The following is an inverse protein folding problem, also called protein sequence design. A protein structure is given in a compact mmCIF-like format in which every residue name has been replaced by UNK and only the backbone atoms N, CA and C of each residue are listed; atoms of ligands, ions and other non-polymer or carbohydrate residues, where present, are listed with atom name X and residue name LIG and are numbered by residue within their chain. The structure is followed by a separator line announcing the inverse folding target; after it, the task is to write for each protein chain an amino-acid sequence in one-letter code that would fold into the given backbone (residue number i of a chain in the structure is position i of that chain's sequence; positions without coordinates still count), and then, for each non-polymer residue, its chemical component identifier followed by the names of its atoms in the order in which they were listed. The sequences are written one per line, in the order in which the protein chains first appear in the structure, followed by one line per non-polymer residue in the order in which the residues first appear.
data_IF_489175351547
#
_entry.id   IF_489175351547
#
_cell.length_a   1.000
_cell.length_b   1.000
_cell.length_c   1.000
_cell.angle_alpha   90.00
_cell.angle_beta   90.00
_cell.angle_gamma   90.00
#
_symmetry.space_group_name_H-M   'P 1'
#
loop_
_entity.id
_entity.type
_entity.pdbx_description
1 polymer ?
#
# COMPACT_ATOMS: atom_id res chain seq x y z
N UNK A 1 33.46 -2.97 -4.20
CA UNK A 1 32.52 -3.59 -3.24
C UNK A 1 31.91 -2.55 -2.71
N UNK A 2 31.12 -1.57 -3.00
CA UNK A 2 30.50 -0.61 -2.31
C UNK A 2 29.29 -1.68 -1.50
N UNK A 3 29.61 -1.51 0.10
CA UNK A 3 28.29 -2.17 0.89
C UNK A 3 27.63 -0.71 0.96
N UNK A 4 26.29 -1.60 0.21
CA UNK A 4 24.72 -1.24 0.49
C UNK A 4 24.62 -0.53 1.59
N UNK A 5 24.91 0.94 2.27
CA UNK A 5 24.14 1.40 3.68
C UNK A 5 22.52 1.01 3.85
N UNK A 6 22.97 0.59 4.68
CA UNK A 6 20.92 0.33 5.15
C UNK A 6 20.24 1.31 4.97
N UNK A 7 19.02 0.75 4.43
CA UNK A 7 18.24 1.15 3.70
C UNK A 7 17.94 2.66 4.76
N UNK A 8 17.72 2.52 6.06
CA UNK A 8 17.42 3.46 6.57
C UNK A 8 18.13 4.70 6.87
N UNK A 9 20.07 4.48 6.30
CA UNK A 9 21.19 5.43 5.96
C UNK A 9 20.66 5.71 5.04
N UNK A 10 20.98 5.13 4.10
CA UNK A 10 19.97 5.79 2.77
C UNK A 10 19.32 7.11 2.44
N UNK A 11 18.09 6.76 3.39
CA UNK A 11 16.91 8.25 3.89
C UNK A 11 17.76 9.27 4.53
N UNK A 12 18.47 8.59 5.29
CA UNK A 12 19.23 9.75 6.51
C UNK A 12 19.96 10.89 5.28
N UNK A 13 20.57 9.99 4.22
CA UNK A 13 21.39 10.38 3.93
C UNK A 13 20.97 11.60 2.48
N UNK A 14 19.88 11.21 1.83
CA UNK A 14 18.44 11.68 1.26
C UNK A 14 18.15 12.97 1.78
N UNK A 15 17.65 12.59 3.44
CA UNK A 15 17.00 13.74 4.27
C UNK A 15 18.15 15.03 3.91
N UNK A 16 19.33 14.60 4.31
CA UNK A 16 20.47 15.78 4.57
C UNK A 16 20.92 16.05 3.54
N UNK A 17 21.27 15.75 2.37
CA UNK A 17 21.21 16.39 1.03
C UNK A 17 20.51 17.21 0.90
N UNK A 18 18.80 16.81 0.58
CA UNK A 18 17.99 17.72 0.69
C UNK A 18 18.02 19.59 1.74
N UNK A 19 18.25 18.67 2.38
CA UNK A 19 18.90 19.94 3.48
C UNK A 19 19.60 20.81 3.18
N UNK A 20 20.60 20.35 3.09
CA UNK A 20 22.09 21.08 2.22
C UNK A 20 21.68 21.72 1.52
N UNK A 21 21.35 21.17 0.65
CA UNK A 21 21.11 21.58 -0.51
C UNK A 21 20.30 22.87 -0.90
N UNK A 22 19.15 22.88 -0.18
CA UNK A 22 18.15 23.84 0.57
C UNK A 22 19.10 24.83 1.37
N UNK A 23 19.99 24.51 2.42
CA UNK A 23 20.75 25.37 3.04
C UNK A 23 22.11 26.59 2.18
N UNK A 24 22.27 25.46 1.09
CA UNK A 24 23.22 26.12 -0.26
C UNK A 24 21.85 27.41 -1.25
N UNK A 25 20.98 26.89 -1.22
CA UNK A 25 20.15 27.62 -2.01
C UNK A 25 20.08 27.24 -3.42
N UNK A 26 20.11 26.30 -3.54
CA UNK A 26 19.74 25.64 -4.84
C UNK A 26 18.60 24.82 -5.10
N UNK A 27 17.97 24.91 -3.80
CA UNK A 27 16.55 24.52 -4.15
C UNK A 27 15.73 25.57 -4.89
N UNK A 28 15.41 25.91 -6.50
CA UNK A 28 14.74 26.78 -6.63
C UNK A 28 13.13 26.88 -6.89
N UNK A 29 12.26 25.24 -6.05
CA UNK A 29 10.76 25.23 -6.07
C UNK A 29 10.92 24.15 -4.69
N UNK A 30 9.76 24.03 -3.99
CA UNK A 30 9.12 22.86 -3.07
C UNK A 30 8.90 21.57 -4.35
N UNK A 31 8.49 21.62 -5.44
CA UNK A 31 8.75 20.56 -6.77
C UNK A 31 9.82 20.37 -6.60
N UNK A 32 10.87 20.85 -6.71
CA UNK A 32 11.95 20.08 -7.32
C UNK A 32 12.47 19.20 -5.33
N UNK A 33 12.21 19.70 -4.49
CA UNK A 33 12.07 18.49 -2.88
C UNK A 33 11.53 17.60 -3.74
N UNK A 34 10.19 17.37 -4.61
CA UNK A 34 9.00 16.48 -4.77
C UNK A 34 9.86 15.23 -5.47
N UNK A 35 10.70 15.73 -6.42
CA UNK A 35 11.25 15.36 -7.64
C UNK A 35 12.22 14.77 -7.20
N UNK A 36 13.05 15.11 -6.05
CA UNK A 36 14.17 14.49 -4.97
C UNK A 36 13.78 13.38 -4.46
N UNK A 37 12.14 12.98 -4.01
CA UNK A 37 11.77 12.33 -2.65
C UNK A 37 11.38 10.83 -4.11
N UNK A 38 10.65 11.56 -5.20
CA UNK A 38 10.53 10.47 -6.25
C UNK A 38 11.49 9.46 -6.55
N UNK A 39 12.74 10.15 -7.08
CA UNK A 39 14.13 9.36 -7.53
C UNK A 39 14.60 8.44 -6.07
N UNK A 40 14.17 9.20 -4.76
CA UNK A 40 15.25 8.55 -3.98
C UNK A 40 15.16 7.55 -3.20
N UNK A 41 13.23 7.64 -3.34
CA UNK A 41 12.67 6.63 -2.31
C UNK A 41 11.98 5.45 -3.28
N UNK A 42 12.13 4.52 -2.31
CA UNK A 42 11.53 2.86 -2.93
C UNK A 42 10.56 2.87 -2.28
N UNK A 43 9.62 2.13 -3.66
CA UNK A 43 8.40 1.66 -3.15
C UNK A 43 7.95 0.85 -2.08
N UNK A 44 7.13 0.99 -1.61
CA UNK A 44 7.10 -0.28 -0.24
C UNK A 44 7.60 0.01 0.72
N UNK A 45 9.00 1.23 0.89
CA UNK A 45 9.58 1.37 2.10
C UNK A 45 9.47 2.77 2.91
N UNK A 46 8.03 3.19 2.67
CA UNK A 46 8.01 4.72 3.18
C UNK A 46 8.01 4.67 4.45
N UNK A 47 7.60 3.54 5.12
CA UNK A 47 7.49 3.84 6.72
C UNK A 47 9.09 3.98 7.50
N UNK A 48 10.11 2.83 6.46
CA UNK A 48 11.53 3.22 6.95
C UNK A 48 11.37 5.06 7.03
N UNK A 49 11.07 5.48 5.52
CA UNK A 49 11.92 6.76 5.46
C UNK A 49 11.21 7.77 6.35
N UNK A 50 9.88 7.50 6.37
CA UNK A 50 8.95 8.06 7.41
C UNK A 50 9.36 8.44 8.91
N UNK A 51 10.01 7.16 9.34
CA UNK A 51 10.61 6.93 10.86
C UNK A 51 11.90 8.09 10.66
N UNK A 52 12.60 7.77 9.64
CA UNK A 52 13.93 8.38 9.80
C UNK A 52 13.66 10.07 9.45
N UNK A 53 12.46 10.35 8.99
CA UNK A 53 12.23 11.53 8.59
C UNK A 53 11.62 12.62 10.24
N UNK A 54 11.17 11.46 10.85
CA UNK A 54 10.57 11.68 11.92
C UNK A 54 11.40 11.96 13.29
N UNK A 55 12.77 11.06 13.30
CA UNK A 55 13.85 11.08 14.20
C UNK A 55 14.58 12.58 13.51
N UNK A 56 15.15 12.63 12.40
CA UNK A 56 15.57 13.95 11.81
C UNK A 56 14.96 15.31 12.39
N UNK A 57 13.40 15.47 12.32
CA UNK A 57 13.04 16.38 12.74
C UNK A 57 12.80 16.49 14.05
N UNK A 58 12.70 15.75 14.91
CA UNK A 58 12.44 15.82 16.68
C UNK A 58 14.02 16.20 16.82
N UNK A 59 15.26 15.89 15.80
CA UNK A 59 16.85 16.33 16.55
C UNK A 59 16.74 17.90 15.96
N UNK A 60 16.38 18.27 14.79
CA UNK A 60 16.60 19.50 14.42
C UNK A 60 15.96 20.16 15.56
N UNK A 61 14.60 20.17 15.76
CA UNK A 61 13.57 20.79 16.79
C UNK A 61 14.12 21.15 17.68
N UNK A 62 14.59 20.10 18.38
CA UNK A 62 15.66 20.03 20.06
C UNK A 62 16.65 21.07 19.85
N UNK A 63 17.33 20.94 18.68
CA UNK A 63 18.76 21.93 18.85
C UNK A 63 18.34 23.16 18.77
N UNK A 64 16.87 23.35 17.71
CA UNK A 64 17.16 24.79 17.79
C UNK A 64 16.66 25.31 19.21
N UNK A 65 15.98 24.65 20.11
CA UNK A 65 16.00 25.25 21.29
C UNK A 65 16.80 25.17 22.75
N UNK A 66 17.51 24.40 22.33
CA UNK A 66 18.81 24.36 23.03
C UNK A 66 19.59 25.09 22.78
N UNK A 67 20.10 25.24 21.50
CA UNK A 67 21.30 26.18 20.98
C UNK A 67 20.92 27.68 21.37
N UNK A 68 22.03 28.01 22.33
CA UNK A 68 22.29 29.34 22.75
C UNK A 68 23.41 30.36 21.62
N UNK A 69 23.97 30.01 20.78
CA UNK A 69 24.76 30.43 19.65
C UNK A 69 23.47 30.86 18.81
N UNK A 70 23.38 32.67 18.27
CA UNK A 70 22.57 33.03 17.31
C UNK A 70 23.00 32.62 15.57
N UNK A 71 24.29 32.20 15.50
CA UNK A 71 24.19 31.94 14.28
C UNK A 71 23.79 30.32 14.29
N UNK A 72 24.45 29.63 15.32
CA UNK A 72 23.95 28.36 14.92
C UNK A 72 22.39 27.84 14.93
N UNK A 73 21.94 28.79 15.81
CA UNK A 73 20.01 28.71 16.01
C UNK A 73 19.51 29.43 14.74
N UNK A 74 20.19 30.23 13.60
CA UNK A 74 19.39 30.47 12.45
C UNK A 74 19.90 29.53 11.10
N UNK A 75 21.24 28.91 11.35
CA UNK A 75 21.38 27.39 10.38
C UNK A 75 20.45 26.66 10.82
N UNK A 76 19.80 25.80 12.36
CA UNK A 76 19.21 25.48 12.65
C UNK A 76 17.58 25.46 12.29
N UNK A 77 17.20 26.86 12.46
CA UNK A 77 15.88 27.48 12.12
C UNK A 77 15.62 26.80 10.86
N UNK A 78 16.54 27.57 9.83
CA UNK A 78 16.80 26.84 8.60
C UNK A 78 16.56 25.96 8.39
N UNK A 79 17.34 24.86 8.69
CA UNK A 79 17.27 23.39 8.37
C UNK A 79 15.54 22.62 9.04
N UNK A 80 14.87 23.37 10.14
CA UNK A 80 13.91 23.12 10.47
C UNK A 80 12.95 23.16 9.47
N UNK A 81 13.05 24.69 8.76
CA UNK A 81 12.12 24.66 7.72
C UNK A 81 12.24 24.23 6.41
N UNK A 82 13.74 23.68 5.87
CA UNK A 82 13.87 22.36 4.81
C UNK A 82 13.61 20.96 5.61
N UNK A 83 13.25 21.19 6.44
CA UNK A 83 12.85 19.19 7.01
C UNK A 83 10.85 19.26 6.92
N UNK A 84 10.47 21.07 7.21
CA UNK A 84 9.01 20.73 7.59
C UNK A 84 8.65 20.94 5.66
N UNK A 85 9.22 21.00 5.00
CA UNK A 85 9.17 21.07 3.24
C UNK A 85 9.33 19.82 2.61
N UNK A 86 10.05 19.15 3.17
CA UNK A 86 10.70 17.61 3.08
C UNK A 86 9.36 16.79 3.13
N UNK A 87 8.32 17.13 5.03
CA UNK A 87 7.60 16.20 5.44
C UNK A 87 6.18 16.83 4.65
N UNK A 88 6.28 18.26 4.06
CA UNK A 88 4.68 18.10 3.37
C UNK A 88 4.78 17.66 2.15
N UNK A 89 5.77 17.77 1.63
CA UNK A 89 5.95 17.03 -0.10
C UNK A 89 5.98 15.17 -0.07
N UNK A 90 6.42 14.93 1.44
CA UNK A 90 6.38 13.53 1.94
C UNK A 90 4.92 12.64 2.09
N UNK A 91 3.97 14.31 2.70
CA UNK A 91 2.63 13.67 2.83
C UNK A 91 2.20 13.94 1.46
N UNK A 92 1.75 14.31 0.51
CA UNK A 92 1.46 14.54 -0.91
C UNK A 92 1.69 13.47 -1.74
N UNK A 93 3.37 13.01 -1.42
CA UNK A 93 3.35 12.01 -1.88
C UNK A 93 2.96 10.93 -1.67
N UNK A 94 2.69 10.69 -0.41
CA UNK A 94 1.77 9.33 0.28
C UNK A 94 0.01 9.42 -0.64
N UNK A 95 0.00 10.58 -0.35
CA UNK A 95 -1.59 10.48 -1.08
C UNK A 95 -1.95 10.40 -1.87
N UNK A 96 -0.82 10.41 -3.03
CA UNK A 96 -0.88 10.07 -4.71
C UNK A 96 -0.53 8.96 -4.90
N UNK A 97 0.30 7.99 -4.22
CA UNK A 97 1.44 6.74 -4.31
C UNK A 97 0.73 5.75 -2.99
N UNK A 98 -0.22 5.86 -2.38
CA UNK A 98 -0.50 5.60 -1.69
C UNK A 98 -1.48 4.27 -1.66
N UNK A 99 -2.07 3.81 -3.09
CA UNK A 99 -2.10 2.55 -3.49
C UNK A 99 -1.22 1.75 -4.30
N UNK A 100 0.02 2.56 -5.10
CA UNK A 100 0.82 2.03 -5.14
C UNK A 100 1.91 1.34 -3.99
N UNK A 101 2.15 2.22 -3.04
CA UNK A 101 2.52 1.44 -2.15
C UNK A 101 2.04 0.61 -1.48
N UNK A 102 0.90 0.55 -1.11
CA UNK A 102 0.29 -0.52 -0.78
C UNK A 102 0.50 -2.08 -1.37
N UNK A 103 0.34 -1.74 -2.25
CA UNK A 103 0.25 -3.13 -3.63
C UNK A 103 1.77 -3.33 -2.98
N UNK A 104 2.73 -2.73 -3.08
CA UNK A 104 4.25 -2.69 -3.26
C UNK A 104 4.65 -3.36 -1.82
N UNK A 105 4.44 -2.83 -0.85
CA UNK A 105 4.43 -3.65 0.59
C UNK A 105 3.80 -4.99 0.48
N UNK A 106 2.68 -5.35 -0.15
CA UNK A 106 1.86 -6.20 -0.20
C UNK A 106 2.08 -7.50 -0.62
N UNK A 107 2.87 -7.03 -1.99
CA UNK A 107 4.01 -7.53 -2.71
C UNK A 107 5.13 -8.30 -1.93
N UNK A 108 5.78 -7.50 -1.22
CA UNK A 108 6.89 -7.44 -1.05
C UNK A 108 6.89 -8.61 0.75
N UNK A 109 5.84 -7.99 1.06
CA UNK A 109 5.56 -8.72 2.56
C UNK A 109 5.41 -10.77 2.04
N UNK A 110 4.08 -10.68 0.76
CA UNK A 110 4.18 -11.79 0.17
C UNK A 110 5.44 -12.50 -0.27
N UNK A 111 6.19 -11.97 -0.63
CA UNK A 111 7.29 -12.34 -1.52
C UNK A 111 8.50 -12.74 -0.79
N UNK A 112 8.76 -11.93 0.76
CA UNK A 112 10.09 -12.36 1.15
C UNK A 112 9.49 -13.27 2.27
N UNK A 113 8.14 -13.55 2.01
CA UNK A 113 7.91 -14.38 3.77
C UNK A 113 8.20 -15.71 3.62
N UNK A 114 8.73 -16.60 4.46
CA UNK A 114 9.14 -18.15 4.54
C UNK A 114 8.04 -19.01 3.80
N UNK A 115 8.15 -19.99 3.12
CA UNK A 115 7.27 -20.46 2.33
C UNK A 115 5.52 -21.06 3.32
N UNK A 116 6.31 -21.05 4.49
CA UNK A 116 5.00 -22.34 5.71
C UNK A 116 4.11 -21.19 5.87
N UNK A 117 5.03 -19.72 5.90
CA UNK A 117 4.16 -18.16 6.41
C UNK A 117 3.48 -17.45 5.20
N UNK A 118 3.95 -18.30 4.11
CA UNK A 118 2.98 -17.25 2.35
C UNK A 118 2.10 -17.29 3.00
N UNK A 119 1.08 -18.08 2.96
CA UNK A 119 -0.51 -18.21 2.87
C UNK A 119 -0.95 -17.33 3.85
N UNK A 120 -0.08 -17.37 5.27
CA UNK A 120 -1.06 -16.13 6.11
C UNK A 120 -0.40 -14.47 5.93
N UNK A 121 1.22 -14.47 5.32
CA UNK A 121 1.16 -13.33 4.57
C UNK A 121 0.13 -12.24 3.75
N UNK A 122 0.20 -13.19 2.64
CA UNK A 122 -1.04 -13.04 1.92
C UNK A 122 -2.57 -12.96 2.67
N UNK A 123 -3.23 -13.81 3.36
CA UNK A 123 -4.45 -13.38 4.02
C UNK A 123 -4.40 -11.84 4.51
N UNK A 124 -3.33 -11.92 5.97
CA UNK A 124 -3.10 -10.63 6.44
C UNK A 124 -3.52 -9.64 5.21
N UNK A 125 -2.55 -9.12 4.00
CA UNK A 125 -2.49 -8.64 3.57
C UNK A 125 -3.99 -8.20 2.59
N UNK A 126 -4.66 -9.30 2.34
CA UNK A 126 -5.74 -9.15 1.65
C UNK A 126 -7.28 -8.68 2.42
N UNK A 127 -6.60 -8.64 3.92
CA UNK A 127 -7.49 -8.65 4.96
C UNK A 127 -8.73 -7.19 4.62
N UNK A 128 -9.76 -7.63 4.28
CA UNK A 128 -10.47 -6.02 4.34
C UNK A 128 -10.53 -5.49 5.62
N UNK A 129 -10.45 -5.70 6.73
CA UNK A 129 -10.65 -5.38 8.19
C UNK A 129 -9.39 -4.58 8.50
N UNK A 130 -8.16 -4.34 7.19
CA UNK A 130 -6.97 -3.87 7.51
C UNK A 130 -6.78 -2.26 7.20
N UNK A 131 -6.35 -1.44 8.40
CA UNK A 131 -6.07 -0.09 7.91
C UNK A 131 -6.45 1.13 6.86
N UNK A 132 -5.67 0.12 5.47
CA UNK A 132 -5.64 0.21 4.40
C UNK A 132 -6.16 -0.82 3.38
N UNK A 133 -7.69 -1.18 3.27
CA UNK A 133 -7.94 -2.44 2.62
C UNK A 133 -7.69 -2.13 0.98
N UNK A 134 -6.77 -3.28 0.67
CA UNK A 134 -6.88 -3.06 -1.16
C UNK A 134 -8.54 -3.30 -1.91
N UNK A 135 -8.38 -2.56 -2.55
CA UNK A 135 -9.90 -2.42 -3.63
C UNK A 135 -10.16 -3.59 -4.89
N UNK A 136 -10.69 -3.53 -5.23
CA UNK A 136 -10.70 -4.70 -6.71
C UNK A 136 -9.57 -4.39 -7.77
N UNK A 137 -9.30 -3.15 -7.93
CA UNK A 137 -8.35 -2.60 -8.77
C UNK A 137 -6.62 -2.87 -8.38
N UNK A 138 -6.86 -2.78 -7.22
CA UNK A 138 -5.36 -2.73 -6.23
C UNK A 138 -4.80 -4.30 -6.37
N UNK A 139 -6.26 -4.98 -5.78
CA UNK A 139 -6.29 -6.87 -5.63
C UNK A 139 -5.36 -7.09 -7.29
N UNK A 140 -6.36 -6.76 -8.59
CA UNK A 140 -5.58 -7.53 -9.60
C UNK A 140 -4.50 -6.52 -9.90
N UNK A 141 -3.77 -5.30 -9.22
CA UNK A 141 -2.27 -5.18 -10.31
C UNK A 141 -1.32 -5.81 -8.70
N UNK A 142 -2.33 -6.45 -7.42
CA UNK A 142 -0.86 -7.13 -6.93
C UNK A 142 -0.77 -8.14 -7.33
N UNK A 143 -2.06 -9.10 -7.56
CA UNK A 143 -2.11 -10.48 -8.77
C UNK A 143 -1.29 -10.14 -9.87
N UNK A 144 -0.88 -9.34 -10.58
CA UNK A 144 0.01 -9.06 -11.71
C UNK A 144 1.64 -9.15 -11.38
N UNK A 145 2.08 -8.03 -10.04
CA UNK A 145 2.65 -8.28 -9.44
C UNK A 145 3.39 -9.49 -9.02
N UNK A 146 2.57 -10.33 -8.07
CA UNK A 146 3.06 -11.54 -7.93
C UNK A 146 2.94 -12.22 -9.12
N UNK A 147 2.70 -12.68 -10.42
CA UNK A 147 2.95 -13.09 -10.96
C UNK A 147 4.38 -13.00 -11.87
N UNK A 148 4.78 -11.83 -11.77
CA UNK A 148 6.24 -11.88 -12.13
C UNK A 148 7.16 -12.69 -11.36
N UNK A 149 7.06 -13.03 -10.26
CA UNK A 149 7.55 -14.20 -9.41
C UNK A 149 7.23 -15.63 -9.68
N UNK A 150 6.00 -15.98 -10.48
CA UNK A 150 5.43 -16.75 -10.39
C UNK A 150 6.52 -18.27 -10.95
N UNK A 151 7.15 -17.84 -11.93
CA UNK A 151 8.21 -19.38 -12.42
C UNK A 151 9.06 -19.61 -11.58
N UNK A 152 9.57 -18.61 -10.51
CA UNK A 152 10.53 -18.92 -9.40
C UNK A 152 9.60 -19.75 -7.65
N UNK A 153 8.31 -19.39 -8.05
CA UNK A 153 7.72 -19.79 -7.08
C UNK A 153 6.24 -20.31 -7.28
N UNK A 154 5.60 -21.78 -6.92
CA UNK A 154 4.67 -22.19 -7.34
C UNK A 154 3.40 -21.59 -6.49
N UNK A 155 3.52 -20.92 -5.49
CA UNK A 155 2.65 -20.53 -4.08
C UNK A 155 2.62 -18.69 -4.98
N UNK A 156 3.10 -18.69 -5.29
CA UNK A 156 3.05 -16.47 -5.68
C UNK A 156 2.09 -17.20 -7.01
N UNK A 157 2.08 -18.12 -8.28
CA UNK A 157 1.42 -18.49 -9.17
C UNK A 157 0.33 -18.71 -8.36
N UNK A 158 -0.19 -19.67 -7.90
CA UNK A 158 -1.31 -19.97 -7.01
C UNK A 158 -2.27 -18.72 -6.66
N UNK A 159 -1.72 -18.27 -5.36
CA UNK A 159 -2.44 -16.59 -5.27
C UNK A 159 -2.73 -15.58 -6.22
N UNK A 160 -1.74 -15.59 -7.52
CA UNK A 160 -1.91 -14.74 -8.59
C UNK A 160 -2.96 -15.41 -9.37
N UNK A 161 -3.06 -16.39 -9.53
CA UNK A 161 -4.19 -17.02 -10.24
C UNK A 161 -5.55 -16.93 -9.14
N UNK A 162 -5.58 -17.36 -7.63
CA UNK A 162 -6.76 -17.26 -6.59
C UNK A 162 -7.18 -15.90 -6.77
N UNK A 163 -6.61 -14.64 -6.76
CA UNK A 163 -7.00 -13.47 -7.06
C UNK A 163 -7.73 -13.33 -8.16
N UNK A 164 -7.42 -13.65 -9.56
CA UNK A 164 -7.71 -13.57 -10.70
C UNK A 164 -9.11 -14.52 -10.74
N UNK A 165 -9.07 -15.19 -10.54
CA UNK A 165 -10.31 -15.89 -10.58
C UNK A 165 -11.75 -15.43 -9.27
N UNK A 166 -10.85 -15.03 -8.38
CA UNK A 166 -11.78 -14.65 -6.97
C UNK A 166 -12.40 -13.31 -7.67
N UNK A 167 -11.70 -12.40 -8.25
CA UNK A 167 -12.13 -10.81 -8.64
C UNK A 167 -13.18 -11.39 -9.77
N UNK A 168 -12.97 -12.04 -11.01
CA UNK A 168 -13.56 -12.59 -11.94
C UNK A 168 -15.36 -13.30 -11.58
N UNK A 169 -15.18 -14.31 -10.74
CA UNK A 169 -16.41 -14.61 -9.79
C UNK A 169 -16.96 -13.31 -8.67
N UNK A 170 -16.41 -12.70 -8.23
CA UNK A 170 -16.95 -11.74 -7.93
C UNK A 170 -17.58 -10.11 -8.84
N UNK A 171 -17.17 -10.15 -10.26
CA UNK A 171 -17.82 -9.32 -11.32
C UNK A 171 -18.95 -10.25 -11.33
N UNK A 172 -18.63 -11.19 -11.98
CA UNK A 172 -20.40 -12.19 -11.94
C UNK A 172 -21.33 -12.18 -11.10
N UNK A 173 -20.82 -12.22 -9.73
CA UNK A 173 -21.80 -11.95 -8.97
C UNK A 173 -22.17 -10.41 -8.69
N UNK A 174 -21.99 -9.42 -8.82
CA UNK A 174 -22.17 -7.66 -8.52
C UNK A 174 -23.45 -7.98 -9.72
N UNK A 175 -23.20 -7.89 -10.80
CA UNK A 175 -24.22 -7.84 -11.63
C UNK A 175 -25.66 -8.54 -11.44
N UNK A 176 -25.50 -9.83 -10.84
CA UNK A 176 -26.54 -10.58 -9.78
C UNK A 176 -26.87 -9.93 -9.01
N UNK A 177 -26.22 -9.87 -8.05
CA UNK A 177 -26.38 -8.81 -6.72
C UNK A 177 -27.65 -7.76 -6.90
N UNK A 178 -27.74 -6.93 -8.00
CA UNK A 178 -28.48 -5.84 -7.99
C UNK A 178 -29.76 -6.34 -9.02
N UNK A 179 -29.47 -6.99 -10.04
CA UNK A 179 -31.17 -8.27 -10.43
C UNK A 179 -31.69 -8.81 -8.88
N UNK A 180 -30.92 -9.61 -8.44
CA UNK A 180 -31.93 -10.42 -7.19
C UNK A 180 -32.37 -8.88 -5.82
N UNK A 181 -31.41 -8.03 -6.06
CA UNK A 181 -32.50 -6.80 -4.91
C UNK A 181 -33.60 -6.19 -5.55
N UNK A 182 -33.37 -6.03 -7.00
CA UNK A 182 -34.90 -5.55 -7.53
C UNK A 182 -36.02 -6.58 -7.88
N UNK A 183 -35.31 -7.68 -8.20
CA UNK A 183 -36.34 -8.69 -8.17
C UNK A 183 -37.27 -9.59 -7.16
N UNK A 184 -36.50 -9.04 -5.85
CA UNK A 184 -37.28 -9.75 -4.64
C UNK A 184 -38.61 -8.80 -4.38
N UNK A 185 -38.61 -7.48 -5.25
CA UNK A 185 -40.11 -6.78 -4.79
C UNK A 185 -41.34 -7.16 -6.00
N UNK A 186 -40.79 -8.01 -6.98
CA UNK A 186 -41.96 -8.59 -7.45
C UNK A 186 -42.68 -10.01 -7.15
N UNK A 187 -41.55 -10.46 -5.94
CA UNK A 187 -42.54 -11.69 -4.97
C UNK A 187 -43.03 -11.59 -4.05
N UNK A 188 -43.93 -10.56 -4.07
CA UNK A 188 -44.85 -10.17 -2.40
C UNK A 188 -45.89 -11.71 -2.60
N UNK A 189 -45.17 -12.88 -2.80
CA UNK A 189 -46.37 -13.63 -2.52
C UNK A 189 -45.89 -15.18 -1.30
N UNK A 190 -46.33 -15.52 -0.54
CA UNK A 190 -46.19 -16.90 0.34
C UNK A 190 -46.09 -18.18 -0.34
N UNK A 191 -45.38 -18.36 -1.46
CA UNK A 191 -44.78 -19.47 -2.17
C UNK A 191 -43.93 -19.73 -2.77
N UNK A 192 -42.81 -18.83 -1.44
CA UNK A 192 -41.30 -19.60 -2.16
C UNK A 192 -40.85 -20.42 -1.40
N UNK A 193 -40.06 -21.92 -1.57
CA UNK A 193 -39.65 -22.66 -1.28
C UNK A 193 -38.47 -22.34 0.28
N UNK A 194 -38.51 -22.69 1.23
CA UNK A 194 -37.87 -22.57 2.19
C UNK A 194 -35.98 -22.75 1.93
N UNK A 195 -35.63 -21.80 2.19
CA UNK A 195 -34.03 -21.96 1.44
C UNK A 195 -33.86 -20.89 0.50
N UNK A 196 -34.88 -21.36 -0.32
CA UNK A 196 -34.67 -19.85 -1.90
C UNK A 196 -34.47 -18.13 -1.55
N UNK A 197 -35.30 -18.15 -0.12
CA UNK A 197 -35.30 -16.82 -0.05
C UNK A 197 -34.26 -16.12 0.09
N UNK A 198 -32.91 -16.46 0.07
CA UNK A 198 -31.73 -15.93 0.64
C UNK A 198 -30.42 -15.38 -1.15
N UNK A 199 -29.94 -13.98 -0.91
CA UNK A 199 -29.03 -14.36 -2.06
C UNK A 199 -28.40 -15.39 -2.51
N UNK A 200 -28.21 -16.10 -1.56
CA UNK A 200 -27.23 -17.66 -1.64
C UNK A 200 -27.67 -18.54 -2.39
N UNK A 201 -28.74 -18.94 -2.55
CA UNK A 201 -29.10 -20.13 -3.53
C UNK A 201 -29.27 -19.23 -5.14
N UNK A 202 -29.11 -18.29 -5.13
CA UNK A 202 -29.42 -17.78 -6.84
C UNK A 202 -27.95 -17.66 -7.03
N UNK A 203 -27.11 -17.17 -6.07
CA UNK A 203 -25.38 -17.07 -5.98
C UNK A 203 -24.52 -18.16 -6.68
N UNK A 204 -25.27 -19.48 -5.37
CA UNK A 204 -24.52 -20.76 -5.48
C UNK A 204 -24.59 -21.16 -7.51
N UNK A 205 -25.64 -20.92 -7.98
CA UNK A 205 -26.06 -21.42 -9.23
C UNK A 205 -24.77 -20.51 -10.43
N UNK A 206 -24.13 -19.38 -10.04
CA UNK A 206 -23.49 -18.76 -10.77
C UNK A 206 -22.16 -18.77 -10.69
N UNK A 207 -21.47 -19.13 -9.32
CA UNK A 207 -20.25 -19.26 -9.45
C UNK A 207 -19.66 -21.15 -9.95
N UNK A 208 -18.57 -20.96 -11.01
CA UNK A 208 -18.39 -21.84 -11.86
C UNK A 208 -17.03 -22.09 -10.74
N UNK A 209 -17.00 -22.16 -9.53
CA UNK A 209 -15.68 -22.54 -8.81
C UNK A 209 -15.91 -24.18 -7.85
N UNK A 210 -14.84 -25.21 -8.22
CA UNK A 210 -14.78 -26.56 -7.74
C UNK A 210 -14.93 -26.18 -6.32
N UNK A 211 -14.88 -25.83 -5.26
CA UNK A 211 -14.70 -25.46 -3.82
C UNK A 211 -16.06 -25.77 -3.65
N UNK A 212 -17.16 -24.58 -3.66
CA UNK A 212 -18.95 -24.75 -3.44
C UNK A 212 -19.70 -25.76 -4.09
N UNK A 213 -18.86 -25.81 -5.26
CA UNK A 213 -19.52 -27.68 -6.02
C UNK A 213 -19.00 -28.80 -5.19
N UNK A 214 -18.10 -28.76 -4.71
CA UNK A 214 -17.36 -30.07 -3.58
C UNK A 214 -17.65 -30.31 -2.43
N UNK A 215 -18.15 -28.74 -2.01
CA UNK A 215 -18.90 -28.68 -0.61
C UNK A 215 -20.62 -28.74 -0.45
N UNK A 216 -21.57 -28.78 -1.88
CA UNK A 216 -22.51 -29.26 -1.73
C UNK A 216 -22.88 -30.92 -1.87
#
# INVERSE_FOLDING_TARGET
MSESLPLRDRYLALIDEIVETTLKGKISSVEMVYQMLLKGITSGTGEVFELALSDRLNALQSQVYSEKDELKKAKATRSLRAIKTIQSQWQRWQEQNKATEAIASAATEITTAPADERLAAFIRVTDPNQKYPLNLQQLQQLSKALQQFAQADSDLEQFSEGITRGLASWQRLQDNLLSWMYEQKESLGFGGVPGERGPWASWAKQLNSELPQALL
#
